data_IF_569808408271
#
_entry.id   IF_569808408271
#
_cell.length_a   1.000
_cell.length_b   1.000
_cell.length_c   1.000
_cell.angle_alpha   90.00
_cell.angle_beta   90.00
_cell.angle_gamma   90.00
#
_symmetry.space_group_name_H-M   'P 1'
#
loop_
_entity.id
_entity.type
_entity.pdbx_description
1 polymer ?
#
# COMPACT_ATOMS: atom_id res chain seq x y z
N UNK A 1 -7.39 -21.42 2.54
CA UNK A 1 -7.63 -20.63 2.00
C UNK A 1 -7.23 -19.98 0.91
N UNK A 2 -7.61 -19.40 -0.22
CA UNK A 2 -6.10 -18.70 -1.21
C UNK A 2 -6.60 -17.08 -0.23
N UNK A 3 -5.48 -16.56 0.01
CA UNK A 3 -5.55 -15.17 0.61
C UNK A 3 -6.06 -13.95 -0.50
N UNK A 4 -6.64 -13.42 -0.61
CA UNK A 4 -7.19 -12.95 -1.56
C UNK A 4 -6.16 -11.33 -1.95
N UNK A 5 -5.64 -11.88 -2.87
CA UNK A 5 -4.62 -10.34 -3.83
C UNK A 5 -5.96 -9.97 -4.13
N UNK A 6 -5.71 -8.46 -4.03
CA UNK A 6 -6.77 -7.80 -4.68
C UNK A 6 -6.53 -7.76 -6.50
N UNK A 7 -7.72 -8.53 -7.11
CA UNK A 7 -7.71 -8.04 -8.28
C UNK A 7 -7.41 -7.01 -8.99
N UNK A 8 -6.13 -6.00 -9.40
CA UNK A 8 -6.60 -4.58 -9.67
C UNK A 8 -6.75 -4.78 -10.79
N UNK A 9 -6.04 -5.46 -12.10
CA UNK A 9 -5.92 -5.12 -13.22
C UNK A 9 -6.35 -6.17 -14.64
N UNK A 10 -6.13 -5.52 -15.70
CA UNK A 10 -6.24 -6.63 -16.73
C UNK A 10 -4.93 -5.62 -17.64
N UNK A 11 -4.10 -6.86 -17.92
CA UNK A 11 -3.62 -6.14 -19.12
C UNK A 11 -4.00 -5.95 -21.02
N UNK A 12 -4.17 -4.87 -21.06
CA UNK A 12 -4.65 -4.46 -21.96
C UNK A 12 -4.33 -5.41 -23.43
N UNK A 13 -3.58 -5.76 -23.81
CA UNK A 13 -2.76 -6.22 -24.82
C UNK A 13 -3.42 -8.28 -24.95
N UNK A 14 -2.89 -8.70 -23.57
CA UNK A 14 -2.37 -9.95 -23.41
C UNK A 14 -3.87 -10.22 -22.47
N UNK A 15 -4.94 -9.80 -21.91
CA UNK A 15 -6.00 -9.62 -21.55
C UNK A 15 -5.87 -10.74 -20.08
N UNK A 16 -4.46 -10.75 -19.42
CA UNK A 16 -4.06 -11.18 -18.02
C UNK A 16 -4.45 -10.01 -17.20
N UNK A 17 -4.52 -10.81 -15.91
CA UNK A 17 -5.38 -10.33 -14.82
C UNK A 17 -4.19 -10.33 -13.82
N UNK A 18 -3.72 -9.11 -13.54
CA UNK A 18 -2.34 -8.85 -12.46
C UNK A 18 -2.96 -8.44 -11.13
N UNK A 19 -2.36 -8.60 -10.34
CA UNK A 19 -2.67 -8.60 -8.60
C UNK A 19 -1.39 -7.91 -8.07
N UNK A 20 -1.94 -7.07 -7.51
CA UNK A 20 -1.19 -5.97 -6.87
C UNK A 20 -0.41 -6.39 -5.44
N UNK A 21 0.55 -6.89 -5.31
CA UNK A 21 1.21 -8.20 -4.29
C UNK A 21 1.52 -7.10 -2.64
N UNK A 22 1.22 -7.43 -1.74
CA UNK A 22 1.83 -6.57 -0.66
C UNK A 22 2.19 -7.56 0.22
N UNK A 23 2.67 -9.11 -0.19
CA UNK A 23 3.41 -10.06 0.96
C UNK A 23 4.64 -9.50 1.43
N UNK A 24 5.48 -9.32 0.34
CA UNK A 24 6.69 -8.98 0.66
C UNK A 24 7.49 -8.05 0.59
N UNK A 25 6.75 -6.93 0.00
CA UNK A 25 6.59 -5.09 -0.10
C UNK A 25 5.50 -4.56 0.40
N UNK A 26 5.76 -3.05 0.45
CA UNK A 26 4.21 -2.57 0.21
C UNK A 26 3.87 -2.07 -1.31
N UNK A 27 2.90 -2.24 -1.49
CA UNK A 27 2.29 -2.29 -2.88
C UNK A 27 2.04 -0.33 -2.66
N UNK A 28 2.64 0.21 -3.98
CA UNK A 28 3.83 1.55 -4.20
C UNK A 28 2.42 2.11 -5.34
N UNK A 29 1.82 3.03 -5.08
CA UNK A 29 0.77 3.35 -6.85
C UNK A 29 1.39 5.04 -6.56
N UNK A 30 2.10 5.73 -8.02
CA UNK A 30 2.23 6.87 -8.28
C UNK A 30 1.09 7.16 -9.15
N UNK A 31 0.92 8.49 -9.02
CA UNK A 31 0.04 9.62 -9.83
C UNK A 31 0.15 11.00 -9.87
N UNK A 32 -0.39 11.75 -10.64
CA UNK A 32 -0.73 12.71 -9.85
C UNK A 32 -2.27 13.25 -9.21
N UNK A 33 -2.82 14.56 -9.25
CA UNK A 33 -3.72 14.68 -8.83
C UNK A 33 -5.01 14.05 -9.70
N UNK A 34 -5.59 13.49 -9.34
CA UNK A 34 -7.17 13.31 -10.31
C UNK A 34 -6.73 11.70 -11.04
N UNK A 35 -5.86 10.97 -10.95
CA UNK A 35 -5.32 9.82 -11.48
C UNK A 35 -6.42 8.89 -10.73
N UNK A 36 -6.90 8.58 -10.03
CA UNK A 36 -7.72 7.62 -9.57
C UNK A 36 -7.25 6.99 -8.29
N UNK A 37 -6.09 6.96 -7.44
CA UNK A 37 -5.52 6.49 -6.53
C UNK A 37 -6.66 6.41 -5.32
N UNK A 38 -6.51 7.46 -4.99
CA UNK A 38 -7.51 7.17 -3.73
C UNK A 38 -8.88 5.69 -4.20
N UNK A 39 -9.39 6.21 -5.46
CA UNK A 39 -10.40 5.27 -5.82
C UNK A 39 -9.92 3.68 -6.15
N UNK A 40 -8.44 3.21 -6.21
CA UNK A 40 -8.05 1.98 -5.89
C UNK A 40 -7.81 1.60 -4.11
N UNK A 41 -7.74 2.75 -3.64
CA UNK A 41 -7.98 2.35 -2.06
C UNK A 41 -9.30 2.00 -2.19
N UNK A 42 -10.20 2.71 -2.42
CA UNK A 42 -11.46 2.56 -2.05
C UNK A 42 -12.10 1.36 -2.42
N UNK A 43 -11.41 0.50 -3.48
CA UNK A 43 -11.83 -0.74 -4.21
C UNK A 43 -10.60 -1.51 -2.90
N UNK A 44 -10.12 -1.76 -2.91
CA UNK A 44 -9.49 -2.33 -1.58
C UNK A 44 -9.97 -2.41 -0.37
N UNK A 45 -10.42 -1.34 0.16
CA UNK A 45 -11.58 -1.19 0.90
C UNK A 45 -13.14 -2.12 1.28
N UNK A 46 -13.16 -2.16 0.27
CA UNK A 46 -14.98 -2.85 -0.27
C UNK A 46 -14.00 -4.49 -0.65
N UNK A 47 -13.25 -4.89 -0.52
CA UNK A 47 -12.63 -6.18 -0.66
C UNK A 47 -12.24 -6.53 0.84
N UNK A 48 -12.03 -5.97 1.65
CA UNK A 48 -11.41 -5.83 2.86
C UNK A 48 -12.19 -5.80 4.03
N UNK A 49 -13.89 -6.46 3.91
CA UNK A 49 -14.82 -6.20 4.86
C UNK A 49 -15.02 -6.96 5.88
N UNK A 50 -14.01 -8.19 6.56
CA UNK A 50 -13.90 -8.96 7.40
C UNK A 50 -12.40 -8.50 7.75
N UNK A 51 -11.47 -7.96 7.51
CA UNK A 51 -10.00 -8.01 8.02
C UNK A 51 -9.86 -6.45 8.65
N UNK A 52 -9.06 -6.29 9.87
CA UNK A 52 -9.05 -5.14 10.53
C UNK A 52 -7.85 -3.95 9.47
N UNK A 53 -8.20 -2.77 8.90
CA UNK A 53 -7.76 -1.74 8.04
C UNK A 53 -7.32 -0.60 8.87
N UNK A 54 -6.12 -0.38 8.81
CA UNK A 54 -5.50 1.38 9.15
C UNK A 54 -6.06 2.01 7.79
N UNK A 55 -6.42 3.51 7.77
CA UNK A 55 -6.87 4.22 6.88
C UNK A 55 -6.12 5.53 7.23
N UNK A 56 -4.87 5.69 6.93
CA UNK A 56 -4.45 7.04 6.49
C UNK A 56 -4.60 7.96 5.67
N UNK A 57 -5.82 9.01 5.90
CA UNK A 57 -6.16 9.79 4.58
C UNK A 57 -6.44 11.43 5.91
N UNK A 58 -5.24 12.45 5.40
CA UNK A 58 -5.33 13.36 6.66
C UNK A 58 -5.80 14.83 5.55
N UNK A 59 -6.07 14.77 4.43
CA UNK A 59 -6.02 15.65 3.60
C UNK A 59 -7.44 16.15 2.77
N UNK A 60 -7.65 14.64 1.91
CA UNK A 60 -8.66 14.80 1.28
C UNK A 60 -10.07 14.24 1.90
N UNK A 61 -9.77 13.92 3.04
CA UNK A 61 -11.03 13.18 3.41
C UNK A 61 -12.16 12.12 2.65
N UNK A 62 -11.56 11.67 1.36
CA UNK A 62 -12.20 11.03 0.68
C UNK A 62 -12.71 9.81 0.69
N UNK A 63 -12.01 9.39 1.87
CA UNK A 63 -12.17 7.55 2.66
C UNK A 63 -12.77 7.81 3.51
N UNK A 64 -13.42 9.21 4.43
CA UNK A 64 -13.97 9.33 5.80
C UNK A 64 -15.32 8.56 6.17
N UNK A 65 -16.11 7.97 4.56
CA UNK A 65 -17.07 7.05 4.49
C UNK A 65 -17.19 5.60 5.39
N UNK A 66 -15.81 5.31 5.24
CA UNK A 66 -14.98 3.78 5.72
C UNK A 66 -15.02 3.98 7.48
N UNK A 67 -15.18 5.21 7.90
CA UNK A 67 -14.79 5.01 9.28
C UNK A 67 -16.05 4.50 10.15
N UNK A 68 -17.16 4.45 9.75
CA UNK A 68 -18.49 3.73 10.33
C UNK A 68 -18.55 2.30 9.99
N UNK A 69 -17.51 1.56 9.65
CA UNK A 69 -17.47 0.10 9.24
C UNK A 69 -15.99 -0.09 10.62
N UNK A 70 -16.84 -1.17 11.57
CA UNK A 70 -16.14 -1.58 12.91
C UNK A 70 -14.92 -2.50 12.49
N UNK A 71 -14.39 -2.94 10.82
CA UNK A 71 -13.39 -3.55 10.84
C UNK A 71 -12.22 -2.53 10.53
N UNK A 72 -12.33 -0.96 10.46
CA UNK A 72 -11.25 0.09 9.46
C UNK A 72 -11.16 1.08 10.91
N UNK A 73 -10.02 1.16 10.96
CA UNK A 73 -9.03 2.21 12.22
C UNK A 73 -9.18 3.54 11.31
N UNK A 74 -10.13 4.74 11.14
CA UNK A 74 -9.83 5.73 10.34
C UNK A 74 -9.00 6.62 10.95
N UNK A 75 -7.75 7.40 10.76
CA UNK A 75 -6.84 8.67 10.55
C UNK A 75 -7.16 9.52 10.07
N UNK A 76 -7.87 10.80 10.51
CA UNK A 76 -7.77 11.95 9.77
C UNK A 76 -7.40 13.14 10.01
N UNK A 77 -6.64 13.12 11.09
CA UNK A 77 -5.76 13.88 11.69
C UNK A 77 -4.94 13.53 12.46
N UNK A 78 -3.80 14.64 12.72
CA UNK A 78 -2.64 14.40 12.99
C UNK A 78 -2.80 13.47 14.43
N UNK A 79 -3.46 13.43 15.30
CA UNK A 79 -3.52 12.88 16.71
C UNK A 79 -4.45 11.62 16.17
N UNK A 80 -5.11 11.46 15.44
CA UNK A 80 -5.44 10.42 15.46
C UNK A 80 -4.46 9.31 14.30
N UNK A 81 -3.52 9.85 13.52
CA UNK A 81 -2.38 9.19 12.63
C UNK A 81 -1.05 8.72 13.93
N UNK A 82 -0.91 9.73 15.01
CA UNK A 82 -0.16 9.31 16.08
C UNK A 82 -0.35 8.04 16.80
N UNK A 83 -1.99 8.07 16.49
CA UNK A 83 -2.25 6.59 17.94
C UNK A 83 -2.41 5.80 16.99
N UNK A 84 -2.60 5.57 15.83
CA UNK A 84 -2.95 4.79 14.86
C UNK A 84 -1.25 3.99 14.40
N UNK A 85 -0.57 4.80 14.17
CA UNK A 85 0.78 4.13 14.51
C UNK A 85 1.36 3.59 15.54
N UNK A 86 1.11 4.32 16.67
CA UNK A 86 1.76 3.72 18.05
C UNK A 86 0.69 2.15 18.05
N UNK A 87 -0.61 2.03 17.61
CA UNK A 87 -1.64 0.70 17.37
C UNK A 87 -0.73 -0.31 17.05
N UNK A 88 -0.25 0.11 15.67
CA UNK A 88 0.45 -0.66 14.94
C UNK A 88 2.10 -1.02 15.23
N UNK A 89 2.56 -0.31 15.81
CA UNK A 89 3.67 -0.28 16.86
C UNK A 89 3.39 -1.37 17.61
N UNK A 90 2.26 -1.64 18.28
CA UNK A 90 2.34 -2.39 19.11
C UNK A 90 1.71 -3.98 18.99
N UNK A 91 1.25 -3.69 17.35
CA UNK A 91 0.82 -5.14 16.44
C UNK A 91 2.22 -5.86 16.63
N UNK A 92 3.35 -5.09 15.88
CA UNK A 92 4.34 -5.37 15.52
C UNK A 92 5.53 -5.93 16.65
N UNK A 93 5.03 -5.38 17.95
CA UNK A 93 6.07 -6.11 18.83
C UNK A 93 5.18 -7.24 19.10
N UNK A 94 3.96 -7.51 19.20
CA UNK A 94 3.09 -8.62 19.28
C UNK A 94 3.66 -9.88 18.51
N UNK A 95 3.87 -9.64 17.43
CA UNK A 95 4.06 -10.35 16.33
C UNK A 95 5.20 -11.04 16.57
N UNK A 96 6.13 -9.97 16.55
CA UNK A 96 7.40 -10.29 16.84
C UNK A 96 7.82 -11.12 18.24
N UNK A 97 7.27 -11.13 19.56
CA UNK A 97 7.18 -11.73 20.65
C UNK A 97 6.80 -13.21 20.20
N UNK A 98 5.41 -13.29 19.72
CA UNK A 98 4.89 -14.92 19.38
C UNK A 98 5.71 -15.49 18.29
N UNK A 99 6.69 -14.52 17.29
CA UNK A 99 7.47 -15.22 16.48
C UNK A 99 8.76 -16.04 17.46
N UNK A 100 9.25 -15.28 18.11
CA UNK A 100 10.32 -15.61 18.48
C UNK A 100 9.94 -16.78 19.77
N UNK A 101 8.51 -16.77 20.54
CA UNK A 101 8.41 -18.16 21.14
C UNK A 101 8.06 -19.03 20.24
N UNK A 102 7.52 -18.93 18.81
CA UNK A 102 7.41 -19.85 18.07
C UNK A 102 8.31 -20.60 17.42
N UNK A 103 9.75 -19.49 17.47
CA UNK A 103 11.06 -20.39 17.28
C UNK A 103 11.38 -20.81 18.32
N UNK A 104 11.13 -21.24 19.59
CA UNK A 104 11.26 -21.63 20.65
C UNK A 104 11.40 -23.83 20.57
N UNK A 105 9.57 -23.46 19.82
CA UNK A 105 9.33 -25.05 19.82
C UNK A 105 9.72 -25.35 18.25
N UNK A 106 10.01 -24.62 17.09
CA UNK A 106 10.59 -24.95 15.87
C UNK A 106 11.96 -23.93 15.45
N UNK A 107 12.64 -24.45 15.82
CA UNK A 107 14.24 -23.59 15.09
C UNK A 107 14.09 -23.10 13.81
N UNK A 108 13.33 -24.25 13.16
CA UNK A 108 13.62 -24.26 11.61
C UNK A 108 12.19 -23.14 10.62
N UNK A 109 11.33 -23.06 11.52
CA UNK A 109 10.58 -21.65 11.38
C UNK A 109 10.51 -20.57 10.85
N UNK A 110 10.71 -20.50 9.56
CA UNK A 110 10.90 -19.09 8.44
C UNK A 110 9.81 -18.26 9.25
N UNK A 111 10.02 -17.09 9.35
CA UNK A 111 9.88 -15.58 9.32
C UNK A 111 7.97 -15.58 8.42
N UNK A 112 8.18 -16.05 7.06
CA UNK A 112 7.64 -16.33 5.82
C UNK A 112 5.93 -17.39 6.04
N UNK A 113 6.97 -18.44 6.94
CA UNK A 113 5.73 -19.16 7.60
C UNK A 113 5.02 -18.76 8.33
N UNK A 114 5.56 -17.98 9.24
CA UNK A 114 5.12 -17.26 10.72
C UNK A 114 3.50 -16.68 10.18
N UNK A 115 4.42 -15.39 9.48
CA UNK A 115 3.23 -14.57 9.16
C UNK A 115 2.29 -15.56 7.93
N UNK A 116 2.27 -16.12 7.76
CA UNK A 116 0.82 -16.98 6.98
C UNK A 116 -0.01 -17.32 7.69
N UNK A 117 0.05 -17.62 9.12
CA UNK A 117 -0.71 -18.20 10.44
C UNK A 117 -1.53 -17.35 11.14
N UNK A 118 -0.68 -15.86 11.00
CA UNK A 118 -1.37 -14.67 11.67
C UNK A 118 -2.48 -14.18 10.85
N UNK A 119 -3.88 -13.45 11.57
CA UNK A 119 -4.83 -13.04 10.83
C UNK A 119 -4.19 -11.35 10.00
N UNK A 120 -4.48 -11.40 8.93
CA UNK A 120 -4.62 -10.36 8.07
C UNK A 120 -4.37 -8.79 8.80
N UNK A 121 -3.66 -7.84 8.59
CA UNK A 121 -3.87 -6.59 8.80
C UNK A 121 -3.74 -5.69 7.51
N UNK A 122 -4.04 -4.92 7.55
CA UNK A 122 -3.88 -3.71 6.15
C UNK A 122 -3.33 -2.56 7.02
N UNK A 123 -2.75 -1.89 6.39
CA UNK A 123 -2.34 -0.07 6.11
C UNK A 123 -2.65 0.30 4.71
N UNK A 124 -3.76 1.51 4.65
CA UNK A 124 -3.79 2.21 3.43
C UNK A 124 -3.50 3.78 3.85
N UNK A 125 -2.50 4.13 3.45
CA UNK A 125 -1.90 5.50 3.14
C UNK A 125 -2.24 5.97 1.87
N UNK A 126 -3.40 7.20 2.11
CA UNK A 126 -3.72 8.06 0.81
C UNK A 126 -2.71 9.29 1.25
N UNK A 127 -1.79 9.56 0.17
CA UNK A 127 -0.97 10.41 -0.15
C UNK A 127 0.16 9.95 1.31
N UNK A 128 1.48 9.56 0.74
CA UNK A 128 2.68 9.59 1.70
C UNK A 128 2.81 10.90 2.59
N UNK A 129 3.25 11.98 1.05
CA UNK A 129 3.57 13.01 1.53
C UNK A 129 2.27 13.61 2.79
N UNK A 130 1.33 13.57 2.84
CA UNK A 130 0.64 13.83 3.72
C UNK A 130 0.57 13.28 5.00
N UNK A 131 0.77 11.83 5.15
CA UNK A 131 1.49 11.11 6.44
C UNK A 131 2.74 11.90 6.63
N UNK A 132 3.70 11.75 6.07
CA UNK A 132 4.95 12.65 6.51
C UNK A 132 5.04 14.04 7.27
N UNK A 133 4.17 14.84 6.52
CA UNK A 133 3.90 16.35 7.11
C UNK A 133 3.05 16.00 8.78
N UNK A 134 2.35 14.89 9.04
CA UNK A 134 1.46 14.72 9.80
C UNK A 134 2.03 14.21 11.21
N UNK A 135 3.36 13.46 10.66
CA UNK A 135 4.40 12.99 11.78
C UNK A 135 5.96 14.15 12.31
N UNK A 136 5.36 15.01 11.58
CA UNK A 136 6.37 16.63 12.02
C UNK A 136 7.77 16.05 11.52
N UNK A 137 7.89 15.52 10.25
CA UNK A 137 9.15 15.06 9.42
C UNK A 137 9.76 13.99 10.64
N UNK A 138 9.50 13.05 11.65
CA UNK A 138 9.94 12.21 12.20
C UNK A 138 9.86 11.12 11.47
N UNK A 139 11.16 10.50 10.85
CA UNK A 139 10.78 9.64 10.13
C UNK A 139 10.90 8.17 10.65
N UNK A 140 11.49 8.11 12.41
CA UNK A 140 10.82 7.02 12.81
C UNK A 140 10.08 6.23 13.18
N UNK A 141 8.94 7.80 13.13
CA UNK A 141 7.71 7.20 13.60
C UNK A 141 7.22 6.09 11.90
N UNK A 142 7.66 6.71 11.01
CA UNK A 142 7.16 6.06 9.52
C UNK A 142 7.91 4.98 9.41
N UNK A 143 9.09 4.37 9.98
CA UNK A 143 10.11 3.71 9.79
C UNK A 143 8.95 2.20 10.77
N UNK A 144 8.42 2.16 11.47
CA UNK A 144 7.44 1.19 11.61
C UNK A 144 6.91 0.45 11.01
N UNK A 145 6.33 1.53 9.73
CA UNK A 145 5.84 0.84 8.73
C UNK A 145 6.44 -0.13 7.73
N UNK A 146 7.79 -0.27 7.49
CA UNK A 146 8.99 -0.82 7.23
C UNK A 146 8.85 -2.41 8.10
N UNK A 147 9.14 -2.32 9.50
CA UNK A 147 8.70 -3.14 10.66
C UNK A 147 7.32 -3.94 10.22
N UNK A 148 6.41 -3.60 10.10
CA UNK A 148 5.22 -3.87 9.78
C UNK A 148 5.04 -4.88 8.01
N UNK A 149 5.71 -4.30 7.56
CA UNK A 149 5.64 -5.31 6.43
C UNK A 149 6.37 -6.73 7.00
N UNK A 150 7.80 -6.43 7.54
CA UNK A 150 8.04 -7.72 7.70
C UNK A 150 7.54 -8.55 8.56
N UNK A 151 6.31 -8.11 9.62
CA UNK A 151 5.83 -8.88 10.66
C UNK A 151 4.17 -9.24 10.05
N UNK A 152 4.54 -9.62 8.83
CA UNK A 152 2.40 -9.36 7.54
C UNK A 152 1.67 -8.82 7.97
N UNK A 153 2.14 -7.37 8.24
CA UNK A 153 0.97 -6.27 7.82
C UNK A 153 1.12 -5.91 6.72
N UNK A 154 0.15 -6.16 6.19
CA UNK A 154 0.13 -5.66 4.56
C UNK A 154 0.05 -4.04 4.28
N UNK A 155 0.87 -3.35 3.46
CA UNK A 155 0.96 -2.02 3.28
C UNK A 155 0.77 -1.40 2.01
N UNK A 156 -0.39 -0.57 1.66
CA UNK A 156 -0.35 0.01 0.46
C UNK A 156 -0.61 1.77 0.77
N UNK A 157 0.49 2.26 -0.26
CA UNK A 157 0.62 3.44 0.03
C UNK A 157 0.61 4.49 -1.51
N UNK A 158 0.01 5.20 -1.38
CA UNK A 158 -0.35 6.24 -2.87
C UNK A 158 0.60 7.32 -2.35
N UNK A 159 1.40 7.80 -3.67
CA UNK A 159 2.02 9.07 -3.53
C UNK A 159 1.76 9.91 -5.19
N UNK A 160 2.30 10.73 -4.77
CA UNK A 160 2.37 11.64 -6.10
C UNK A 160 4.03 11.36 -6.58
N UNK A 161 4.22 11.80 -8.05
CA UNK A 161 5.27 11.45 -8.56
C UNK A 161 6.48 12.35 -7.64
N UNK A 162 6.25 13.24 -7.07
CA UNK A 162 7.28 14.20 -6.77
C UNK A 162 7.39 13.29 -5.21
N UNK A 163 8.17 12.50 -4.77
CA UNK A 163 8.53 12.57 -3.15
C UNK A 163 9.96 13.57 -3.18
N UNK A 164 9.04 14.48 -2.54
CA UNK A 164 10.37 15.44 -2.68
C UNK A 164 10.70 14.97 -0.94
N UNK A 165 11.98 15.07 -0.83
CA UNK A 165 13.03 15.10 -0.01
C UNK A 165 12.71 14.31 1.51
N UNK A 166 12.14 13.26 1.70
CA UNK A 166 11.76 11.98 1.97
C UNK A 166 12.77 11.59 2.46
N UNK A 167 14.28 11.61 2.02
CA UNK A 167 15.45 11.20 2.09
C UNK A 167 15.62 11.00 3.62
N UNK A 168 16.22 9.72 3.89
CA UNK A 168 16.81 8.92 5.11
C UNK A 168 15.44 7.63 6.07
N UNK A 169 14.31 7.71 5.60
CA UNK A 169 13.50 6.96 6.35
C UNK A 169 13.61 5.19 5.48
N UNK A 170 13.35 4.30 6.26
CA UNK A 170 13.86 2.97 5.84
C UNK A 170 12.70 2.40 5.02
N UNK A 171 11.23 3.38 5.50
CA UNK A 171 10.09 2.85 4.71
C UNK A 171 10.32 3.48 3.45
N UNK A 172 10.86 4.55 3.58
CA UNK A 172 11.16 5.44 2.02
C UNK A 172 11.73 4.74 1.03
N UNK A 173 12.96 4.04 1.53
CA UNK A 173 14.01 3.10 0.58
C UNK A 173 12.97 2.15 -0.04
N UNK A 174 12.43 1.29 1.12
CA UNK A 174 11.34 0.08 1.02
C UNK A 174 10.52 0.34 -0.66
N UNK A 175 9.85 1.51 -0.13
CA UNK A 175 9.39 1.55 -1.18
C UNK A 175 9.65 2.12 -2.60
N UNK A 176 11.03 2.42 -2.56
CA UNK A 176 11.46 3.37 -4.04
C UNK A 176 12.42 1.66 -4.21
N UNK A 177 12.67 0.83 -3.43
CA UNK A 177 12.92 -0.39 -3.90
C UNK A 177 12.23 -1.71 -4.48
N UNK A 178 10.86 -0.87 -4.13
CA UNK A 178 9.91 -2.21 -4.83
C UNK A 178 9.52 -2.07 -6.04
N UNK A 179 9.62 -3.53 -6.34
CA UNK A 179 9.68 -4.44 -8.04
C UNK A 179 8.36 -4.05 -8.36
N UNK A 180 6.79 -3.91 -7.65
CA UNK A 180 5.72 -4.00 -8.05
C UNK A 180 5.12 -2.39 -7.58
N UNK A 181 4.78 -1.87 -9.10
CA UNK A 181 4.71 -0.63 -8.73
C UNK A 181 3.47 0.16 -9.69
N UNK A 182 2.11 0.82 -9.35
CA UNK A 182 1.50 0.92 -9.98
C UNK A 182 1.56 2.56 -10.30
N UNK A 183 1.74 2.87 -11.31
CA UNK A 183 1.79 4.19 -11.96
C UNK A 183 0.60 4.57 -12.59
N UNK A 184 -0.06 5.93 -12.65
CA UNK A 184 -1.60 5.89 -12.74
C UNK A 184 -1.30 7.48 -13.50
N UNK A 185 -1.81 7.82 -14.56
CA UNK A 185 -1.48 8.59 -15.39
C UNK A 185 -0.26 8.54 -16.76
N UNK A 186 0.17 9.63 -16.61
CA UNK A 186 1.45 9.48 -17.98
C UNK A 186 2.78 9.25 -17.16
N UNK A 187 3.22 7.81 -17.18
CA UNK A 187 4.18 7.43 -16.91
C UNK A 187 5.46 8.13 -17.35
N UNK A 188 5.37 9.28 -17.94
CA UNK A 188 6.94 10.04 -18.43
C UNK A 188 7.11 10.99 -17.20
N UNK A 189 6.01 11.48 -16.63
CA UNK A 189 6.07 12.30 -15.64
C UNK A 189 6.33 12.40 -14.52
N UNK A 190 6.88 10.74 -13.93
CA UNK A 190 7.59 10.54 -12.72
C UNK A 190 8.74 10.22 -13.41
N UNK A 191 9.70 10.44 -12.36
CA UNK A 191 11.44 10.13 -12.56
C UNK A 191 11.75 9.21 -11.40
N UNK A 192 11.22 8.44 -10.65
CA UNK A 192 11.53 6.94 -9.60
C UNK A 192 11.99 5.95 -10.44
N UNK A 193 11.09 5.42 -11.30
CA UNK A 193 11.09 4.26 -12.04
C UNK A 193 11.64 4.60 -13.58
N UNK A 194 11.90 3.28 -14.02
CA UNK A 194 12.21 3.24 -15.71
C UNK A 194 11.41 3.13 -16.42
N UNK A 195 10.91 3.80 -17.49
CA UNK A 195 10.36 3.76 -18.51
C UNK A 195 10.36 3.13 -19.79
N UNK A 196 11.38 2.63 -19.94
CA UNK A 196 11.66 2.19 -21.52
C UNK A 196 11.03 1.21 -21.74
N UNK A 197 10.26 1.45 -23.51
CA UNK A 197 9.84 1.18 -24.09
C UNK A 197 8.20 1.40 -24.08
N UNK A 198 7.90 2.34 -23.43
CA UNK A 198 6.86 2.91 -23.16
C UNK A 198 5.98 3.72 -24.64
N UNK A 199 5.25 3.47 -24.75
CA UNK A 199 5.27 4.82 -26.14
C UNK A 199 3.74 5.75 -25.36
N UNK A 200 3.72 6.80 -25.35
CA UNK A 200 2.94 7.63 -24.87
C UNK A 200 1.39 7.61 -25.20
N UNK A 201 0.58 6.86 -24.77
CA UNK A 201 -0.65 6.54 -24.73
C UNK A 201 -1.82 6.84 -23.72
N UNK A 202 -2.79 7.86 -24.06
CA UNK A 202 -4.01 7.94 -23.41
C UNK A 202 -3.87 8.38 -21.81
N UNK A 203 -4.59 9.38 -21.50
CA UNK A 203 -4.08 9.57 -19.82
C UNK A 203 -6.12 9.34 -19.54
N UNK A 204 -6.19 8.55 -19.84
CA UNK A 204 -7.61 7.97 -19.26
C UNK A 204 -7.60 7.46 -17.77
N UNK A 205 -8.03 7.97 -16.86
CA UNK A 205 -8.30 7.50 -15.44
C UNK A 205 -8.32 6.25 -15.21
N UNK A 206 -8.75 5.45 -16.09
CA UNK A 206 -8.88 3.70 -16.30
C UNK A 206 -7.72 3.01 -16.67
N UNK A 207 -6.74 3.57 -16.92
CA UNK A 207 -5.63 3.02 -17.37
C UNK A 207 -4.36 3.40 -16.56
N UNK A 208 -3.42 2.36 -16.67
CA UNK A 208 -1.72 2.86 -15.81
C UNK A 208 -0.76 1.90 -16.34
N UNK A 209 0.22 1.74 -15.77
CA UNK A 209 1.47 1.44 -15.88
C UNK A 209 1.72 0.10 -14.73
N UNK A 210 1.75 -1.02 -14.90
CA UNK A 210 2.54 -1.63 -13.83
C UNK A 210 3.94 -1.83 -14.03
N UNK A 211 4.55 -1.45 -13.45
CA UNK A 211 6.25 -1.83 -13.42
C UNK A 211 6.25 -2.77 -12.27
N UNK A 212 6.83 -3.72 -13.20
CA UNK A 212 7.80 -5.17 -12.53
C UNK A 212 9.30 -5.09 -12.75
N UNK A 213 9.68 -5.25 -11.92
CA UNK A 213 11.61 -5.40 -12.22
C UNK A 213 11.99 -4.67 -13.69
N UNK A 214 11.64 -3.55 -13.73
CA UNK A 214 12.21 -3.26 -15.36
C UNK A 214 11.38 -3.07 -16.02
N UNK A 215 10.27 -3.69 -16.29
CA UNK A 215 9.34 -3.76 -16.92
C UNK A 215 8.11 -3.21 -17.23
N UNK A 216 7.50 -2.70 -18.09
CA UNK A 216 6.13 -1.67 -17.92
C UNK A 216 4.99 -2.27 -18.77
N UNK A 217 3.83 -2.18 -18.19
CA UNK A 217 2.78 -3.03 -18.83
C UNK A 217 2.10 -2.09 -18.55
N UNK A 218 0.94 -1.47 -19.64
CA UNK A 218 -0.23 -1.01 -19.65
C UNK A 218 -1.50 -1.84 -19.15
N UNK A 219 -1.88 -0.82 -18.07
CA UNK A 219 -3.12 -1.98 -17.39
C UNK A 219 -4.79 -1.26 -17.32
N UNK A 220 -5.33 -1.70 -17.45
CA UNK A 220 -6.76 -1.22 -17.35
C UNK A 220 -7.38 -1.80 -15.79
N UNK A 221 -7.50 -0.39 -14.71
CA UNK A 221 -8.19 -0.93 -13.73
C UNK A 221 -9.37 -0.79 -13.95
N UNK A 222 -9.50 -2.39 -12.99
CA UNK A 222 -10.66 -2.48 -12.74
C UNK A 222 -11.49 -2.27 -11.40
N UNK A 223 -12.56 -1.60 -11.57
CA UNK A 223 -12.73 -0.76 -10.36
C UNK A 223 -14.63 -1.60 -9.84
N UNK A 224 -14.17 -1.90 -8.77
CA UNK A 224 -15.63 -2.71 -8.43
C UNK A 224 -16.75 -1.72 -8.41
N UNK A 225 -17.82 -1.89 -8.88
CA UNK A 225 -19.17 -1.11 -9.06
C UNK A 225 -19.60 -1.26 -7.73
N UNK A 226 -19.88 0.04 -6.51
CA UNK A 226 -20.63 -0.95 -5.55
C UNK A 226 -22.43 -0.88 -6.26
N UNK A 227 -22.31 -1.75 -6.04
CA UNK A 227 -23.75 -2.52 -6.09
C UNK A 227 -25.31 -1.43 -5.67
N UNK A 228 -25.64 -0.83 -5.99
CA UNK A 228 -26.94 0.33 -5.60
C UNK A 228 -27.82 -0.45 -5.15
#
# INVERSE_FOLDING_TARGET
MKRQSAKCRLDTDTLQVYYLSMEQAPAFILGNAKTGKTNVIKNMLTLLSDDKVYVFDNKSHELAAYQSKENVVYAGDKSAVAASLNQIKEEVFARKEEYEEAKLDDVSLSMETFVKTLPPIYVMVDMLQELYENVEEDNSRIDILEEAVRYGIYVLVTSEFKVKKMTRSKFIEMLLASREVLILGNIKDQLLFSYTGVREENRKVEFGYYHNAGVNRKVKLIFHREMK
#
